data_IF_649489920438
#
_entry.id   IF_649489920438
#
_cell.length_a   1.000
_cell.length_b   1.000
_cell.length_c   1.000
_cell.angle_alpha   90.00
_cell.angle_beta   90.00
_cell.angle_gamma   90.00
#
_symmetry.space_group_name_H-M   'P 1'
#
loop_
_entity.id
_entity.type
_entity.pdbx_description
1 polymer ?
#
# COMPACT_ATOMS: atom_id res chain seq x y z
N UNK A 1 -2.46 8.89 34.07
CA UNK A 1 -3.82 8.11 33.69
C UNK A 1 -4.53 9.50 32.57
N UNK A 2 -4.99 8.30 31.43
CA UNK A 2 -5.55 9.00 30.40
C UNK A 2 -6.94 9.66 31.33
N UNK A 3 -7.57 10.58 30.92
CA UNK A 3 -8.71 11.68 31.40
C UNK A 3 -9.45 11.74 30.22
N UNK A 4 -8.93 12.20 29.10
CA UNK A 4 -9.76 13.18 28.09
C UNK A 4 -9.06 12.98 27.14
N UNK A 5 -9.39 13.28 25.44
CA UNK A 5 -8.69 12.97 24.33
C UNK A 5 -8.89 14.74 23.73
N UNK A 6 -8.57 14.90 22.88
CA UNK A 6 -9.07 16.00 21.75
C UNK A 6 -8.76 15.69 20.55
N UNK A 7 -10.45 16.00 19.66
CA UNK A 7 -10.25 15.46 18.53
C UNK A 7 -10.31 16.99 17.54
N UNK A 8 -9.29 16.79 17.33
CA UNK A 8 -9.34 17.96 15.99
C UNK A 8 -9.52 17.29 14.31
N UNK A 9 -10.58 18.18 14.06
CA UNK A 9 -10.95 18.21 12.59
C UNK A 9 -10.88 19.25 12.08
N UNK A 10 -10.82 19.69 10.44
CA UNK A 10 -10.71 20.73 9.99
C UNK A 10 -11.85 21.83 10.63
N UNK A 11 -12.82 21.42 11.33
CA UNK A 11 -13.96 22.33 11.46
C UNK A 11 -13.86 22.96 12.70
N UNK A 12 -13.53 22.15 13.87
CA UNK A 12 -13.29 22.43 15.32
C UNK A 12 -12.52 20.91 16.25
N UNK A 13 -12.48 21.43 17.13
CA UNK A 13 -11.11 20.66 18.16
C UNK A 13 -12.37 20.47 19.70
N UNK A 14 -12.30 19.27 19.80
CA UNK A 14 -13.61 18.53 20.69
C UNK A 14 -12.93 17.96 21.81
N UNK A 15 -13.17 18.63 22.86
CA UNK A 15 -12.33 17.68 23.96
C UNK A 15 -13.52 16.58 24.37
N UNK A 16 -12.79 15.47 24.22
CA UNK A 16 -13.80 13.87 24.88
C UNK A 16 -13.44 13.54 26.35
N UNK A 17 -14.33 13.75 27.26
CA UNK A 17 -13.38 12.75 28.47
C UNK A 17 -13.99 10.97 27.92
N UNK A 18 -12.46 10.60 27.91
CA UNK A 18 -11.80 9.56 28.26
C UNK A 18 -10.98 8.96 28.87
N UNK A 19 -11.44 7.42 29.59
CA UNK A 19 -10.79 6.67 30.11
C UNK A 19 -9.56 5.47 29.78
N UNK A 20 -10.42 5.54 28.36
CA UNK A 20 -9.96 4.46 27.31
C UNK A 20 -9.46 4.87 26.04
N UNK A 21 -8.74 4.51 25.35
CA UNK A 21 -8.39 4.99 24.32
C UNK A 21 -7.87 3.77 23.14
N UNK A 22 -8.90 3.65 21.88
CA UNK A 22 -8.66 2.63 21.09
C UNK A 22 -8.05 3.20 20.08
N UNK A 23 -6.65 3.21 19.35
CA UNK A 23 -6.08 3.49 18.50
C UNK A 23 -6.46 2.82 16.99
N UNK A 24 -7.51 2.79 16.44
CA UNK A 24 -7.91 2.64 14.97
C UNK A 24 -7.51 3.23 13.70
N UNK A 25 -6.75 4.27 13.76
CA UNK A 25 -6.47 5.59 12.77
C UNK A 25 -6.07 5.04 11.94
N UNK A 26 -5.95 4.18 11.26
CA UNK A 26 -5.34 3.37 10.15
C UNK A 26 -3.57 3.61 9.78
N UNK A 27 -3.12 3.39 9.12
CA UNK A 27 -1.72 3.57 8.44
C UNK A 27 -1.26 4.79 7.72
N UNK A 28 -1.96 5.32 6.80
CA UNK A 28 -1.85 6.99 6.64
C UNK A 28 -2.61 8.21 7.61
N UNK A 29 -2.25 7.97 8.99
CA UNK A 29 -2.42 8.89 9.63
C UNK A 29 -1.24 9.39 10.25
N UNK A 30 -0.63 9.97 9.44
CA UNK A 30 0.82 10.60 9.69
C UNK A 30 1.43 11.57 10.96
N UNK A 31 0.14 12.64 10.79
CA UNK A 31 0.21 13.69 11.36
C UNK A 31 -0.15 13.20 13.06
N UNK A 32 -1.13 12.03 13.05
CA UNK A 32 -1.25 11.66 14.64
C UNK A 32 -0.29 10.75 14.88
N UNK A 33 0.87 9.95 14.10
CA UNK A 33 1.52 9.46 14.30
C UNK A 33 2.85 10.26 15.24
N UNK A 34 3.15 11.43 14.29
CA UNK A 34 4.01 12.37 14.70
C UNK A 34 3.63 12.97 15.69
N UNK A 35 2.04 13.00 16.00
CA UNK A 35 1.90 13.69 17.66
C UNK A 35 1.76 12.68 18.80
N UNK A 36 1.37 11.61 18.52
CA UNK A 36 2.23 10.61 19.07
C UNK A 36 3.50 10.04 20.14
N UNK A 37 4.17 10.59 18.69
CA UNK A 37 5.42 10.13 19.14
C UNK A 37 6.27 11.72 19.85
N UNK A 38 5.79 12.53 19.81
CA UNK A 38 6.45 13.64 20.11
C UNK A 38 5.45 13.58 22.01
N UNK A 39 4.61 13.02 22.20
CA UNK A 39 3.66 12.50 23.15
C UNK A 39 4.17 11.30 24.12
N UNK A 40 5.40 10.59 23.63
CA UNK A 40 6.51 9.73 24.13
C UNK A 40 5.20 8.48 23.97
N UNK A 41 4.62 8.12 23.43
CA UNK A 41 3.69 6.93 23.26
C UNK A 41 5.00 6.18 22.32
N UNK A 42 4.72 4.79 22.96
CA UNK A 42 6.70 4.06 22.57
C UNK A 42 5.76 3.41 20.84
N UNK A 43 6.94 3.63 19.77
CA UNK A 43 6.66 3.11 18.53
C UNK A 43 8.15 2.43 18.34
N UNK A 44 8.43 1.64 17.38
CA UNK A 44 9.42 1.47 16.50
C UNK A 44 8.88 1.45 14.86
N UNK A 45 10.45 1.55 14.39
CA UNK A 45 9.94 1.51 12.59
C UNK A 45 9.93 0.00 11.83
N UNK A 46 8.81 0.09 11.43
CA UNK A 46 8.49 -1.21 11.04
C UNK A 46 8.36 -1.65 9.74
N UNK A 47 9.02 -3.07 9.06
CA UNK A 47 9.35 -3.31 7.84
C UNK A 47 7.66 -2.99 6.94
N UNK A 48 8.04 -2.87 5.71
CA UNK A 48 6.26 -2.60 4.69
C UNK A 48 6.85 -3.03 3.60
N UNK A 49 6.21 -3.03 2.13
CA UNK A 49 6.53 -3.07 0.72
C UNK A 49 5.95 -1.74 0.17
N UNK A 50 7.03 -1.37 -0.63
CA UNK A 50 6.90 0.06 -2.25
C UNK A 50 7.19 -0.98 -3.00
N UNK A 51 6.15 -0.58 -4.22
CA UNK A 51 6.50 -0.82 -5.29
C UNK A 51 5.47 -0.30 -6.70
N UNK A 52 4.78 -0.54 -7.65
CA UNK A 52 4.71 0.30 -8.72
C UNK A 52 2.99 -0.31 -8.90
N UNK A 53 2.23 0.26 -9.54
CA UNK A 53 1.42 -0.53 -10.32
C UNK A 53 1.26 -1.16 -11.50
N UNK A 54 1.33 -2.31 -11.56
CA UNK A 54 1.59 -2.73 -13.10
C UNK A 54 0.13 -3.49 -13.84
N UNK A 55 -0.18 -2.72 -15.10
CA UNK A 55 -1.35 -3.29 -15.85
C UNK A 55 -0.90 -4.07 -17.18
N UNK A 56 -1.79 -5.24 -17.14
CA UNK A 56 -1.52 -5.86 -18.27
C UNK A 56 -3.15 -6.37 -18.74
N UNK A 57 -3.38 -6.41 -20.36
CA UNK A 57 -4.59 -6.48 -20.47
C UNK A 57 -5.02 -8.09 -20.19
N UNK A 58 -6.47 -7.63 -19.50
CA UNK A 58 -7.51 -8.54 -18.71
C UNK A 58 -7.63 -10.22 -19.47
N UNK A 59 -7.46 -10.33 -20.76
CA UNK A 59 -7.26 -11.32 -21.45
C UNK A 59 -6.68 -12.46 -21.81
N UNK A 60 -5.18 -11.98 -21.99
CA UNK A 60 -3.89 -12.27 -21.38
C UNK A 60 -3.82 -13.30 -20.07
N UNK A 61 -4.43 -12.00 -18.86
CA UNK A 61 -4.46 -12.89 -18.09
C UNK A 61 -5.27 -13.79 -17.66
N UNK A 62 -6.36 -14.07 -18.31
CA UNK A 62 -7.73 -14.92 -18.18
C UNK A 62 -6.89 -16.01 -19.62
N UNK A 63 -6.48 -16.10 -20.05
CA UNK A 63 -5.62 -16.75 -21.43
C UNK A 63 -4.78 -17.57 -20.53
N UNK A 64 -3.98 -16.91 -19.56
CA UNK A 64 -2.78 -17.67 -18.95
C UNK A 64 -3.53 -18.28 -17.39
N UNK A 65 -4.69 -17.86 -16.82
CA UNK A 65 -5.43 -18.79 -15.83
C UNK A 65 -6.15 -19.80 -16.42
N UNK A 66 -7.00 -19.99 -17.19
CA UNK A 66 -7.67 -20.37 -17.68
C UNK A 66 -7.59 -21.52 -19.03
N UNK A 67 -6.38 -20.72 -19.81
CA UNK A 67 -6.42 -21.61 -21.36
C UNK A 67 -7.65 -20.87 -22.30
N UNK A 68 -7.03 -21.32 -23.37
CA UNK A 68 -7.94 -20.58 -24.38
C UNK A 68 -9.12 -21.19 -24.54
N UNK A 69 -10.41 -20.98 -25.40
CA UNK A 69 -11.34 -21.69 -25.71
C UNK A 69 -12.06 -22.19 -24.35
N UNK A 70 -12.49 -21.07 -23.33
CA UNK A 70 -12.79 -21.85 -22.19
C UNK A 70 -14.65 -21.85 -22.70
N UNK A 71 -14.91 -23.15 -22.03
CA UNK A 71 -16.31 -23.11 -22.28
C UNK A 71 -17.65 -22.74 -22.04
N UNK A 72 -17.02 -21.76 -20.95
CA UNK A 72 -17.93 -21.72 -19.92
C UNK A 72 -17.70 -19.45 -19.19
N UNK A 73 -18.90 -18.75 -19.19
CA UNK A 73 -18.30 -17.66 -18.61
C UNK A 73 -17.32 -17.52 -17.20
N UNK A 74 -16.29 -17.53 -16.84
CA UNK A 74 -15.51 -17.27 -16.06
C UNK A 74 -15.31 -15.90 -15.66
N UNK A 75 -15.34 -15.96 -14.22
CA UNK A 75 -15.06 -14.68 -14.07
C UNK A 75 -13.81 -13.46 -14.19
N UNK A 76 -13.42 -12.27 -14.36
CA UNK A 76 -12.19 -11.85 -14.78
C UNK A 76 -11.01 -12.32 -13.65
N UNK A 77 -9.95 -12.88 -14.50
CA UNK A 77 -9.22 -14.07 -13.53
C UNK A 77 -8.30 -13.06 -12.95
N UNK A 78 -7.98 -13.57 -11.64
CA UNK A 78 -7.06 -13.15 -10.42
C UNK A 78 -5.61 -13.93 -10.48
N UNK A 79 -4.16 -12.94 -10.42
CA UNK A 79 -3.17 -13.68 -9.86
C UNK A 79 -2.91 -13.70 -8.73
N UNK A 80 -1.52 -14.57 -8.24
CA UNK A 80 -0.40 -14.08 -7.49
C UNK A 80 0.55 -14.52 -7.65
N UNK A 81 1.82 -14.02 -7.75
CA UNK A 81 3.20 -14.10 -8.03
C UNK A 81 3.68 -13.46 -7.11
N UNK A 82 5.18 -14.42 -6.87
CA UNK A 82 5.62 -14.48 -5.77
C UNK A 82 7.47 -14.27 -6.11
N UNK A 83 8.43 -13.81 -5.76
CA UNK A 83 9.87 -14.46 -6.22
C UNK A 83 10.61 -13.93 -4.62
N UNK A 84 11.56 -14.45 -4.57
CA UNK A 84 13.10 -14.29 -3.58
C UNK A 84 13.98 -13.71 -4.59
N UNK A 85 14.88 -12.57 -4.66
CA UNK A 85 15.50 -12.63 -5.48
C UNK A 85 16.81 -12.32 -4.73
N UNK A 86 18.21 -12.65 -5.85
CA UNK A 86 19.30 -12.47 -5.56
C UNK A 86 19.86 -11.96 -4.31
N UNK A 87 19.68 -10.73 -4.31
CA UNK A 87 20.28 -9.61 -3.45
C UNK A 87 19.31 -9.74 -2.02
N UNK A 88 18.44 -11.00 -1.62
CA UNK A 88 17.78 -11.11 -0.39
C UNK A 88 16.23 -10.82 0.07
N UNK A 89 15.40 -9.53 -1.73
CA UNK A 89 14.38 -8.94 -1.18
C UNK A 89 13.68 -10.26 -1.80
N UNK A 90 12.21 -10.09 -1.09
CA UNK A 90 11.02 -10.79 -1.87
C UNK A 90 10.42 -9.40 -2.71
N UNK A 91 9.88 -10.08 -3.69
CA UNK A 91 9.23 -9.33 -4.57
C UNK A 91 7.61 -10.20 -5.30
N UNK A 92 6.30 -9.14 -4.78
CA UNK A 92 5.29 -10.17 -5.12
C UNK A 92 4.06 -9.10 -5.46
N UNK A 93 3.42 -9.96 -6.57
CA UNK A 93 2.04 -8.90 -6.43
C UNK A 93 0.83 -8.68 -4.84
N UNK A 94 0.05 -7.51 -4.85
CA UNK A 94 -0.35 -7.45 -3.64
C UNK A 94 -1.68 -6.68 -4.38
N UNK A 95 -2.60 -6.53 -3.67
CA UNK A 95 -4.05 -5.93 -4.04
C UNK A 95 -4.47 -6.11 -5.70
N UNK A 96 -4.52 -7.25 -5.84
CA UNK A 96 -4.69 -8.19 -7.11
C UNK A 96 -6.14 -7.36 -7.84
N UNK A 97 -6.25 -7.00 -8.46
CA UNK A 97 -7.80 -6.16 -9.16
C UNK A 97 -7.98 -6.92 -10.78
N UNK A 98 -8.44 -7.42 -11.00
CA UNK A 98 -8.88 -8.39 -12.25
C UNK A 98 -10.22 -7.07 -12.38
N UNK A 99 -9.93 -7.19 -14.24
CA UNK A 99 -10.46 -6.03 -14.78
C UNK A 99 -10.98 -4.76 -14.09
N UNK A 100 -9.62 -4.11 -13.19
CA UNK A 100 -10.01 -3.30 -11.86
C UNK A 100 -9.72 -1.59 -12.75
N UNK A 101 -9.17 -0.44 -11.95
CA UNK A 101 -8.63 0.48 -12.38
C UNK A 101 -7.49 0.59 -11.28
N UNK A 102 -6.28 1.30 -11.56
CA UNK A 102 -5.61 1.70 -10.77
C UNK A 102 -6.12 3.43 -10.24
N UNK A 103 -5.98 3.70 -9.05
CA UNK A 103 -6.96 4.94 -8.36
C UNK A 103 -5.80 5.87 -7.82
N UNK A 104 -5.61 7.18 -7.90
CA UNK A 104 -5.25 8.20 -7.16
C UNK A 104 -5.62 8.37 -5.83
N UNK A 105 -4.41 7.40 -4.94
CA UNK A 105 -4.92 7.36 -3.34
C UNK A 105 -3.84 8.22 -2.38
N UNK A 106 -4.15 9.62 -3.12
CA UNK A 106 -3.00 10.46 -2.32
C UNK A 106 -4.26 11.41 -1.03
N UNK A 107 -3.53 11.33 -0.45
CA UNK A 107 -4.12 11.83 0.69
C UNK A 107 -3.42 13.34 1.49
N UNK A 108 -2.01 13.75 1.22
CA UNK A 108 -1.13 14.77 1.38
C UNK A 108 -1.26 15.51 0.16
N UNK A 109 -1.02 17.33 -0.05
CA UNK A 109 -0.92 17.63 -0.85
C UNK A 109 1.09 17.44 -1.42
N UNK A 110 1.22 17.90 -2.83
CA UNK A 110 2.64 17.66 -3.32
C UNK A 110 3.44 16.12 -2.99
N UNK A 111 1.88 15.46 -2.82
CA UNK A 111 2.49 14.25 -2.44
C UNK A 111 1.63 12.98 -3.34
N UNK A 112 1.83 12.01 -3.89
CA UNK A 112 0.94 11.00 -5.08
C UNK A 112 1.51 9.70 -4.58
N UNK A 113 0.30 8.86 -4.32
CA UNK A 113 0.18 7.74 -4.29
C UNK A 113 -0.46 7.05 -5.04
N UNK A 114 -0.58 5.78 -5.82
CA UNK A 114 -1.67 5.22 -6.07
C UNK A 114 -2.23 4.00 -5.27
N UNK A 115 -3.21 3.43 -6.05
CA UNK A 115 -3.73 2.04 -5.49
C UNK A 115 -4.44 1.05 -6.20
N UNK A 116 -5.45 0.40 -6.33
CA UNK A 116 -5.87 -0.66 -7.24
C UNK A 116 -7.24 -0.73 -6.61
N UNK A 117 -8.14 -0.44 -7.81
CA UNK A 117 -9.53 -1.00 -7.28
C UNK A 117 -10.52 -1.67 -8.30
N UNK A 118 -11.38 -2.75 -8.37
CA UNK A 118 -12.57 -3.52 -9.27
C UNK A 118 -13.77 -3.00 -8.51
N UNK A 119 -14.30 -2.79 -10.02
CA UNK A 119 -16.24 -2.81 -9.62
C UNK A 119 -16.44 -4.22 -9.72
N UNK A 120 -17.89 -4.29 -8.88
CA UNK A 120 -18.51 -5.80 -8.91
C UNK A 120 -18.36 -6.42 -9.97
N UNK A 121 -18.76 -6.06 -11.29
CA UNK A 121 -18.72 -6.76 -12.33
C UNK A 121 -17.13 -7.02 -12.89
N UNK A 122 -15.73 -6.46 -12.70
CA UNK A 122 -14.84 -6.27 -12.82
C UNK A 122 -14.69 -6.78 -14.69
N UNK A 123 -14.95 -5.54 -15.27
CA UNK A 123 -15.55 -5.51 -17.00
C UNK A 123 -14.09 -4.36 -17.27
N UNK A 124 -13.32 -4.03 -16.32
CA UNK A 124 -12.42 -3.07 -16.93
C UNK A 124 -11.42 -4.22 -18.40
N UNK A 125 -10.50 -3.28 -19.24
CA UNK A 125 -9.71 -3.61 -19.99
C UNK A 125 -8.33 -4.22 -19.07
N UNK A 126 -8.15 -4.00 -18.44
CA UNK A 126 -6.82 -4.27 -17.54
C UNK A 126 -7.09 -5.24 -16.23
N UNK A 127 -6.46 -6.10 -16.25
CA UNK A 127 -5.82 -6.28 -14.99
C UNK A 127 -4.78 -5.63 -14.03
N UNK A 128 -5.13 -5.21 -12.54
CA UNK A 128 -3.80 -4.42 -12.39
C UNK A 128 -3.49 -5.01 -10.72
N UNK A 129 -1.79 -4.98 -10.73
CA UNK A 129 -1.78 -5.25 -9.09
C UNK A 129 -0.70 -4.86 -8.63
N UNK A 130 -0.10 -4.44 -7.12
CA UNK A 130 1.01 -3.74 -6.93
C UNK A 130 1.61 -4.59 -7.26
N UNK A 131 3.31 -4.47 -7.95
CA UNK A 131 4.54 -5.40 -7.54
C UNK A 131 5.18 -4.70 -6.77
N UNK A 132 5.48 -5.42 -5.70
CA UNK A 132 6.12 -4.56 -4.67
C UNK A 132 7.06 -4.75 -3.88
N UNK A 133 7.60 -4.56 -3.78
CA UNK A 133 9.66 -4.94 -2.53
C UNK A 133 9.73 -4.93 -1.24
N UNK A 134 9.86 -5.77 -0.32
CA UNK A 134 9.72 -5.12 0.90
C UNK A 134 10.94 -4.77 1.22
N UNK A 135 10.86 -3.59 1.84
CA UNK A 135 11.87 -2.31 2.62
C UNK A 135 12.08 -2.56 4.14
N UNK A 136 13.00 -2.30 4.97
CA UNK A 136 13.50 -2.31 5.98
C UNK A 136 13.55 -0.78 6.52
N UNK A 137 13.71 -0.90 7.96
CA UNK A 137 14.96 -0.14 8.61
C UNK A 137 16.02 0.66 8.27
N UNK A 138 16.86 -0.42 7.60
CA UNK A 138 17.87 -0.25 6.62
C UNK A 138 17.78 0.53 5.41
N UNK A 139 16.73 0.42 4.72
CA UNK A 139 16.47 1.06 3.68
C UNK A 139 16.04 3.04 3.99
N UNK A 140 15.42 3.48 4.56
CA UNK A 140 14.91 4.50 5.38
C UNK A 140 15.50 5.80 5.53
N UNK A 141 17.26 5.44 5.53
CA UNK A 141 18.08 6.23 5.93
C UNK A 141 18.26 7.37 7.20
N UNK A 142 17.58 7.01 8.04
CA UNK A 142 17.24 7.47 9.39
C UNK A 142 16.81 6.43 10.60
N UNK A 143 17.67 6.43 11.63
CA UNK A 143 17.40 5.42 12.22
C UNK A 143 16.25 6.51 13.27
N UNK A 144 14.99 6.34 13.08
CA UNK A 144 13.91 6.84 14.11
C UNK A 144 12.34 6.04 13.74
N UNK A 145 11.76 5.67 14.55
CA UNK A 145 10.47 5.16 14.91
C UNK A 145 9.44 5.76 13.23
N UNK A 146 9.54 6.97 12.87
CA UNK A 146 8.88 7.45 11.84
C UNK A 146 9.85 7.20 10.36
N UNK A 147 10.84 7.18 10.51
CA UNK A 147 11.84 6.96 9.30
C UNK A 147 10.88 5.88 8.28
N UNK A 148 9.93 5.43 8.80
CA UNK A 148 9.54 4.72 7.59
C UNK A 148 8.23 5.50 6.97
N UNK A 149 7.94 6.07 7.66
CA UNK A 149 6.36 7.32 7.34
C UNK A 149 7.37 8.08 6.46
N UNK A 150 8.57 8.81 6.40
CA UNK A 150 9.32 9.62 5.56
C UNK A 150 9.93 9.61 4.36
N UNK A 151 10.00 7.90 4.74
CA UNK A 151 10.34 6.75 3.62
C UNK A 151 9.11 6.88 2.45
N UNK A 152 7.76 6.70 2.80
CA UNK A 152 6.59 7.15 1.77
C UNK A 152 6.47 8.42 1.83
N UNK A 153 6.84 9.18 2.55
CA UNK A 153 6.26 10.99 1.77
C UNK A 153 7.18 11.04 0.69
N UNK A 154 8.77 10.41 0.86
CA UNK A 154 9.63 10.86 0.09
C UNK A 154 9.35 10.35 -1.39
N UNK A 155 9.17 9.19 -1.44
CA UNK A 155 8.90 8.35 -2.45
C UNK A 155 7.25 9.24 -3.32
N UNK A 156 6.38 9.24 -2.55
CA UNK A 156 5.26 10.41 -2.97
C UNK A 156 4.99 11.84 -3.31
N UNK A 157 6.35 12.70 -2.80
CA UNK A 157 7.02 13.79 -3.20
C UNK A 157 7.43 13.61 -4.47
N UNK A 158 8.39 12.41 -4.99
CA UNK A 158 9.03 12.24 -6.39
C UNK A 158 8.23 11.87 -7.06
N UNK A 159 7.19 11.36 -7.32
CA UNK A 159 6.11 10.76 -7.70
C UNK A 159 5.28 11.91 -8.48
N UNK A 160 4.67 13.18 -7.15
CA UNK A 160 4.27 13.97 -7.29
C UNK A 160 4.61 15.36 -8.50
N UNK A 161 6.55 14.85 -7.95
CA UNK A 161 7.17 16.18 -9.05
C UNK A 161 7.48 15.22 -10.16
N UNK A 162 7.56 14.26 -10.19
CA UNK A 162 7.55 13.09 -11.70
C UNK A 162 6.37 13.92 -12.73
N UNK A 163 5.11 13.31 -12.02
CA UNK A 163 3.72 13.57 -12.63
C UNK A 163 3.38 14.64 -12.86
N UNK A 164 4.01 15.82 -11.84
CA UNK A 164 3.39 16.81 -11.76
C UNK A 164 2.17 17.65 -10.93
N UNK A 165 1.26 16.40 -10.82
CA UNK A 165 0.52 16.33 -9.64
C UNK A 165 -0.56 15.05 -10.60
N UNK A 166 -0.46 14.73 -11.53
CA UNK A 166 -0.97 13.54 -12.30
C UNK A 166 -0.10 12.58 -12.23
N UNK A 167 -0.83 11.34 -12.07
CA UNK A 167 -0.14 9.83 -11.86
C UNK A 167 0.96 10.05 -13.23
N UNK A 168 2.17 9.93 -12.76
CA UNK A 168 3.34 9.38 -13.73
C UNK A 168 3.64 7.22 -14.22
N UNK A 169 3.52 7.81 -15.05
CA UNK A 169 2.96 6.61 -16.35
C UNK A 169 4.49 5.87 -17.12
N UNK A 170 4.65 4.79 -17.05
CA UNK A 170 6.09 3.90 -17.92
C UNK A 170 5.63 2.92 -18.52
N UNK A 171 5.80 2.30 -19.30
CA UNK A 171 5.74 1.28 -20.16
C UNK A 171 7.50 0.62 -19.63
N UNK A 172 6.43 -0.60 -19.41
CA UNK A 172 8.10 -2.00 -18.73
C UNK A 172 9.27 -1.55 -19.34
N UNK A 173 9.07 -1.81 -20.70
CA UNK A 173 10.34 -1.59 -21.48
C UNK A 173 11.32 -0.75 -21.32
N UNK A 174 10.53 0.61 -21.08
CA UNK A 174 10.72 2.06 -21.06
C UNK A 174 11.49 2.21 -19.73
N UNK A 175 10.82 1.47 -18.28
CA UNK A 175 11.44 1.35 -17.18
C UNK A 175 12.68 0.85 -17.25
N UNK A 176 12.65 -0.39 -17.87
CA UNK A 176 14.15 -1.67 -18.38
C UNK A 176 15.02 -0.56 -18.14
N UNK A 177 15.11 0.56 -19.88
CA UNK A 177 15.63 1.10 -19.93
C UNK A 177 15.88 2.39 -19.24
N UNK A 178 15.37 2.85 -18.55
CA UNK A 178 15.56 4.42 -17.63
C UNK A 178 15.24 5.29 -18.45
N UNK A 179 14.00 5.79 -19.88
CA UNK A 179 13.70 6.17 -20.17
C UNK A 179 12.05 6.61 -20.18
N UNK A 180 11.86 7.94 -20.92
CA UNK A 180 10.23 8.19 -20.34
C UNK A 180 9.97 7.52 -22.09
N UNK A 181 8.24 7.14 -21.65
CA UNK A 181 7.68 6.48 -22.56
C UNK A 181 7.17 7.49 -23.43
N UNK A 182 7.04 7.54 -25.01
CA UNK A 182 6.71 8.51 -25.47
C UNK A 182 5.32 7.81 -26.26
N UNK A 183 4.57 7.07 -26.09
CA UNK A 183 3.35 6.07 -27.18
C UNK A 183 3.08 4.75 -26.19
N UNK A 184 1.99 4.74 -25.71
CA UNK A 184 1.70 3.20 -25.07
C UNK A 184 1.49 2.33 -26.03
N UNK A 185 1.58 0.91 -26.02
CA UNK A 185 1.37 0.05 -26.95
C UNK A 185 0.09 -0.54 -27.25
N UNK A 186 -0.27 -2.14 -27.17
CA UNK A 186 -1.87 -2.25 -26.73
C UNK A 186 -2.25 -1.68 -25.73
N UNK A 187 -1.54 -1.75 -24.54
CA UNK A 187 -2.06 -1.71 -23.43
C UNK A 187 -1.87 -0.22 -23.09
N UNK A 188 -3.08 0.24 -23.23
CA UNK A 188 -3.58 1.34 -22.62
C UNK A 188 -3.66 1.51 -20.87
N UNK A 189 -3.53 2.51 -20.31
CA UNK A 189 -3.60 2.38 -18.54
C UNK A 189 -5.54 3.06 -18.89
N UNK A 190 -5.77 2.37 -17.66
CA UNK A 190 -7.30 2.48 -16.70
C UNK A 190 -7.03 2.93 -15.66
N UNK A 191 -6.88 4.28 -15.41
CA UNK A 191 -6.38 4.97 -14.38
C UNK A 191 -7.86 6.38 -14.36
N UNK A 192 -7.53 6.28 -12.82
CA UNK A 192 -9.43 6.87 -12.07
C UNK A 192 -8.11 8.58 -12.30
N UNK A 193 -8.34 9.31 -12.55
CA UNK A 193 -7.64 10.46 -12.66
C UNK A 193 -6.49 11.02 -13.73
N UNK A 194 -5.76 11.75 -13.82
CA UNK A 194 -5.09 12.51 -14.26
C UNK A 194 -3.99 11.59 -14.24
N UNK A 195 -3.51 11.62 -15.91
CA UNK A 195 -2.02 10.62 -15.81
C UNK A 195 -1.11 11.47 -16.77
N UNK A 196 0.25 10.81 -16.57
CA UNK A 196 1.19 11.73 -17.74
C UNK A 196 2.14 11.04 -17.83
N UNK A 197 3.35 10.67 -18.98
CA UNK A 197 4.21 9.87 -19.12
C UNK A 197 5.49 11.02 -18.68
N UNK A 198 5.63 9.75 -17.38
CA UNK A 198 7.08 10.24 -16.74
C UNK A 198 7.91 9.23 -16.45
N UNK A 199 9.09 9.12 -15.80
CA UNK A 199 10.61 8.28 -15.32
C UNK A 199 9.55 7.97 -14.03
N UNK A 200 9.13 6.53 -14.22
CA UNK A 200 8.39 5.80 -12.95
C UNK A 200 9.50 5.50 -11.93
N UNK A 201 10.73 4.56 -12.99
CA UNK A 201 12.02 4.18 -12.22
C UNK A 201 12.70 5.28 -11.28
N UNK A 202 12.63 6.57 -11.63
CA UNK A 202 13.11 7.38 -11.24
C UNK A 202 12.75 7.81 -9.35
N UNK A 203 11.67 7.67 -9.36
CA UNK A 203 10.82 7.60 -8.12
C UNK A 203 11.55 6.59 -7.16
N UNK A 204 12.25 5.42 -7.51
CA UNK A 204 12.57 4.73 -6.65
C UNK A 204 13.87 4.75 -5.98
N UNK A 205 15.13 4.62 -5.28
CA UNK A 205 16.11 4.34 -5.05
C UNK A 205 16.85 2.92 -5.72
N UNK A 206 17.79 3.37 -6.68
CA UNK A 206 18.34 1.85 -7.36
C UNK A 206 18.12 0.74 -7.22
N UNK A 207 18.13 0.24 -6.06
CA UNK A 207 18.07 -0.97 -5.38
C UNK A 207 16.74 -1.88 -5.55
N UNK A 208 15.97 -0.41 -5.19
CA UNK A 208 14.04 -1.21 -5.40
C UNK A 208 13.61 -0.98 -6.98
N UNK A 209 14.33 -0.75 -7.75
CA UNK A 209 14.12 -0.28 -8.74
C UNK A 209 13.93 -1.37 -9.40
N UNK A 210 15.28 -1.82 -9.70
CA UNK A 210 16.38 -2.96 -9.93
C UNK A 210 15.29 -4.40 -9.35
N UNK A 211 15.23 -4.08 -8.38
CA UNK A 211 14.12 -5.44 -7.82
C UNK A 211 12.56 -5.48 -8.27
N UNK A 212 11.98 -4.49 -8.40
CA UNK A 212 11.28 -4.07 -9.26
C UNK A 212 11.54 -5.05 -10.92
N UNK A 213 12.33 -4.32 -11.46
CA UNK A 213 12.42 -5.04 -12.69
C UNK A 213 12.69 -6.31 -12.68
N UNK A 214 13.73 -6.82 -12.09
CA UNK A 214 13.77 -8.36 -11.78
C UNK A 214 12.92 -9.37 -11.06
N UNK A 215 11.90 -8.49 -10.54
CA UNK A 215 10.47 -9.05 -10.04
C UNK A 215 9.72 -9.54 -11.06
N UNK A 216 9.52 -8.22 -12.40
CA UNK A 216 8.53 -8.43 -13.21
C UNK A 216 9.05 -9.73 -14.34
N UNK A 217 10.01 -9.97 -14.71
CA UNK A 217 11.21 -10.60 -15.44
C UNK A 217 11.19 -11.67 -14.96
N UNK A 218 10.70 -12.13 -13.55
CA UNK A 218 11.07 -13.38 -12.75
C UNK A 218 9.08 -14.27 -13.29
N UNK A 219 8.49 -13.03 -12.99
CA UNK A 219 6.87 -13.15 -13.20
C UNK A 219 6.42 -13.41 -14.83
N UNK A 220 7.43 -13.11 -15.67
CA UNK A 220 6.85 -13.23 -17.32
C UNK A 220 7.31 -15.24 -17.37
N UNK A 221 8.54 -15.93 -16.57
CA UNK A 221 7.78 -16.88 -16.41
C UNK A 221 6.97 -17.60 -16.18
N UNK A 222 6.02 -17.11 -14.80
CA UNK A 222 4.77 -17.95 -13.98
C UNK A 222 4.18 -17.77 -14.84
N UNK A 223 3.74 -16.04 -15.74
CA UNK A 223 2.68 -15.60 -16.62
C UNK A 223 3.28 -14.93 -18.09
N UNK A 224 2.99 -16.31 -18.73
CA UNK A 224 3.98 -15.79 -20.11
C UNK A 224 3.18 -14.43 -20.36
N UNK A 225 4.23 -13.17 -20.52
CA UNK A 225 3.72 -12.06 -21.45
C UNK A 225 3.57 -10.57 -20.33
N UNK A 226 3.47 -11.50 -18.99
CA UNK A 226 3.80 -10.41 -17.98
C UNK A 226 5.03 -9.06 -18.04
N UNK A 227 6.16 -9.72 -18.63
CA UNK A 227 7.02 -8.86 -19.03
C UNK A 227 7.22 -7.83 -20.12
N UNK A 228 6.17 -7.87 -21.04
CA UNK A 228 5.47 -7.23 -22.01
C UNK A 228 6.14 -6.20 -22.12
N UNK A 229 6.90 -5.24 -22.99
CA UNK A 229 7.35 -3.98 -23.20
C UNK A 229 6.52 -2.83 -22.41
N UNK A 230 5.42 -3.28 -23.39
CA UNK A 230 3.84 -2.50 -23.53
C UNK A 230 3.15 -2.78 -22.58
N UNK A 231 3.73 -3.39 -21.23
CA UNK A 231 2.85 -3.63 -19.76
C UNK A 231 2.87 -2.22 -19.02
N UNK A 232 2.31 -1.50 -18.55
CA UNK A 232 2.08 -0.33 -18.00
C UNK A 232 2.23 0.04 -16.31
N UNK A 233 3.36 0.30 -16.27
CA UNK A 233 3.62 0.58 -14.89
C UNK A 233 3.30 2.48 -14.27
N UNK A 234 2.64 2.12 -13.07
CA UNK A 234 2.05 3.40 -12.60
C UNK A 234 2.09 3.86 -11.45
N UNK A 235 2.48 5.40 -10.95
CA UNK A 235 2.70 5.77 -9.44
C UNK A 235 3.55 5.04 -9.10
N UNK A 236 3.65 5.10 -7.57
CA UNK A 236 4.01 4.48 -6.32
C UNK A 236 2.48 4.27 -5.61
N UNK A 237 3.01 2.62 -5.31
CA UNK A 237 2.33 1.93 -4.20
C UNK A 237 3.14 2.09 -2.94
N UNK A 238 3.19 2.88 -2.46
CA UNK A 238 4.05 3.89 -0.55
C UNK A 238 3.08 2.75 0.38
N UNK A 239 1.83 2.43 0.31
CA UNK A 239 0.83 2.42 1.52
C UNK A 239 0.61 1.25 1.30
N UNK A 240 1.13 0.04 1.79
CA UNK A 240 0.50 -1.19 1.44
C UNK A 240 0.58 -2.02 2.88
N UNK A 241 0.57 -1.43 4.16
CA UNK A 241 1.28 -1.79 5.36
C UNK A 241 1.52 -0.37 6.05
N UNK A 242 1.21 -0.67 8.06
CA UNK A 242 1.43 0.39 8.52
C UNK A 242 3.87 0.22 8.11
N UNK A 243 3.91 1.56 8.14
CA UNK A 243 5.60 1.61 8.44
C UNK A 243 6.10 1.66 10.14
N UNK A 244 5.21 1.53 10.84
CA UNK A 244 5.10 1.79 12.32
C UNK A 244 4.43 0.87 13.22
N UNK A 245 5.17 0.41 14.35
CA UNK A 245 4.71 -0.67 15.27
C UNK A 245 4.32 -0.10 16.75
N UNK A 246 3.12 0.47 17.01
CA UNK A 246 2.39 1.04 18.49
C UNK A 246 2.23 -0.70 18.90
N UNK A 247 3.62 -0.98 19.46
CA UNK A 247 3.33 -2.18 20.44
C UNK A 247 2.50 -2.16 21.78
N UNK A 248 1.75 -3.27 21.82
CA UNK A 248 0.71 -3.56 23.35
C UNK A 248 0.99 -5.14 23.87
N UNK A 249 0.82 -5.11 25.14
CA UNK A 249 0.87 -6.43 26.12
C UNK A 249 -0.43 -7.49 25.52
N UNK A 250 -0.16 -8.57 25.89
CA UNK A 250 -1.18 -9.21 25.73
C UNK A 250 -2.38 -8.96 26.13
N UNK A 251 -2.78 -8.31 26.73
CA UNK A 251 -4.24 -7.87 27.33
C UNK A 251 -3.94 -6.36 25.93
N UNK A 252 -3.59 -6.63 24.99
CA UNK A 252 -3.59 -5.64 23.99
C UNK A 252 -3.94 -4.04 23.91
N UNK A 253 -3.29 -3.43 25.51
CA UNK A 253 -2.42 -2.20 25.39
C UNK A 253 -1.43 -1.47 25.72
N UNK A 254 -1.37 -0.60 26.05
CA UNK A 254 -0.12 -0.51 26.28
C UNK A 254 0.49 -0.15 27.41
N UNK A 255 1.79 -0.42 27.87
CA UNK A 255 2.05 -1.32 29.32
C UNK A 255 1.52 0.33 30.64
N UNK A 256 0.58 -0.10 31.29
CA UNK A 256 0.23 1.13 32.52
C UNK A 256 -0.43 2.44 31.70
N UNK A 257 -1.25 1.98 30.91
CA UNK A 257 -1.88 2.66 29.80
C UNK A 257 -3.25 2.40 29.42
N UNK A 258 -4.44 2.64 29.39
CA UNK A 258 -5.53 2.09 28.35
C UNK A 258 -5.63 2.71 27.06
N UNK A 259 -4.82 2.69 26.47
CA UNK A 259 -4.49 3.06 25.19
C UNK A 259 -4.17 1.20 24.18
N UNK A 260 -5.13 1.40 23.78
CA UNK A 260 -5.21 0.30 22.94
C UNK A 260 -5.10 0.52 21.02
N UNK A 261 -3.62 0.37 20.66
CA UNK A 261 -3.24 0.04 19.54
C UNK A 261 -4.07 -1.14 18.96
N UNK A 262 -4.52 -0.63 17.53
CA UNK A 262 -5.47 -1.27 17.47
C UNK A 262 -5.43 -1.32 15.60
N UNK A 263 -5.55 -2.21 15.03
CA UNK A 263 -5.70 -2.77 13.38
C UNK A 263 -4.50 -2.35 12.75
N UNK A 264 -4.50 -1.66 11.52
CA UNK A 264 -3.33 -1.73 10.29
C UNK A 264 -2.89 -0.80 11.01
N UNK A 265 -3.01 0.31 11.38
CA UNK A 265 -2.39 1.85 11.80
C UNK A 265 -1.21 1.45 12.79
N UNK A 266 -1.65 0.63 13.61
CA UNK A 266 -0.69 -0.22 14.75
C UNK A 266 0.01 -1.03 14.02
N UNK A 267 0.01 -1.68 13.33
CA UNK A 267 0.81 -2.79 12.46
C UNK A 267 -0.09 -4.06 12.67
N UNK A 268 -0.86 -4.52 13.82
CA UNK A 268 -1.34 -5.81 13.57
C UNK A 268 -2.41 -6.60 12.63
N UNK A 269 -2.60 -5.59 11.77
CA UNK A 269 -3.50 -6.28 10.49
C UNK A 269 -2.83 -6.01 9.53
N UNK A 270 -3.27 -6.37 8.47
CA UNK A 270 -3.29 -5.89 6.59
C UNK A 270 -3.96 -6.22 5.46
N UNK A 271 -5.21 -6.11 6.39
CA UNK A 271 -6.63 -6.13 5.36
C UNK A 271 -7.72 -5.98 6.15
N UNK A 272 -8.83 -5.99 5.46
CA UNK A 272 -10.47 -5.47 6.06
C UNK A 272 -10.50 -6.90 7.03
N UNK A 273 -10.64 -7.90 6.89
CA UNK A 273 -10.89 -9.19 7.60
C UNK A 273 -10.02 -8.69 8.75
N UNK A 274 -8.82 -8.64 8.54
CA UNK A 274 -7.99 -8.93 9.61
C UNK A 274 -7.81 -7.46 10.79
N UNK A 275 -8.08 -6.38 10.12
CA UNK A 275 -8.50 -5.49 10.75
C UNK A 275 -9.45 -5.49 11.76
N UNK A 276 -10.81 -6.21 11.14
CA UNK A 276 -11.86 -6.14 11.72
C UNK A 276 -11.96 -7.26 13.13
N UNK A 277 -10.93 -8.11 12.77
CA UNK A 277 -10.71 -9.32 13.29
C UNK A 277 -10.06 -9.10 15.10
N UNK A 278 -8.92 -7.77 14.57
CA UNK A 278 -8.53 -6.77 15.56
C UNK A 278 -9.16 -6.66 16.61
N UNK A 279 -10.01 -5.23 15.61
CA UNK A 279 -11.09 -4.57 16.38
C UNK A 279 -11.90 -5.20 17.56
N UNK A 280 -12.24 -6.18 17.16
CA UNK A 280 -13.39 -7.39 17.79
C UNK A 280 -12.74 -7.91 18.95
N UNK A 281 -11.13 -8.20 19.11
CA UNK A 281 -10.33 -8.60 20.16
C UNK A 281 -10.24 -7.41 20.85
N UNK A 282 -9.88 -6.49 20.64
CA UNK A 282 -9.77 -5.10 21.50
C UNK A 282 -10.99 -4.57 22.04
N UNK A 283 -12.24 -4.98 21.49
CA UNK A 283 -13.68 -4.75 21.93
C UNK A 283 -13.31 -5.93 23.10
N UNK A 284 -13.70 -7.26 23.12
CA UNK A 284 -13.75 -8.01 23.71
C UNK A 284 -13.00 -8.26 25.17
N UNK A 285 -11.72 -7.71 24.68
CA UNK A 285 -10.64 -7.45 26.19
C UNK A 285 -11.55 -5.85 27.02
N UNK A 286 -11.35 -5.00 26.75
CA UNK A 286 -12.21 -4.03 26.99
C UNK A 286 -13.75 -4.39 27.87
N UNK A 287 -14.57 -5.12 27.23
CA UNK A 287 -15.67 -5.46 27.64
C UNK A 287 -15.49 -5.94 28.78
N UNK A 288 -14.57 -7.05 29.41
CA UNK A 288 -13.79 -7.51 30.88
C UNK A 288 -13.61 -6.76 31.82
N UNK A 289 -13.12 -5.44 31.31
CA UNK A 289 -13.27 -4.51 32.36
C UNK A 289 -14.30 -3.91 32.71
N UNK A 290 -15.52 -4.07 32.16
CA UNK A 290 -16.90 -3.52 32.66
C UNK A 290 -18.07 -4.46 33.26
N UNK A 291 -18.91 -4.73 34.23
CA UNK A 291 -19.56 -5.67 35.17
C UNK A 291 -20.96 -5.05 34.31
N UNK A 292 -21.68 -5.46 33.70
CA UNK A 292 -23.06 -5.19 33.19
C UNK A 292 -24.12 -4.81 34.11
N UNK A 293 -23.71 -4.59 35.39
CA UNK A 293 -24.77 -4.44 36.68
C UNK A 293 -24.29 -3.55 37.50
N UNK A 294 -23.19 -2.78 37.84
CA UNK A 294 -22.42 -2.34 38.64
C UNK A 294 -22.48 -0.28 38.49
#
# INVERSE_FOLDING_TARGET
>A
KLTAITVTTDAESIRCPAEILVLAIGHSARDTFSMLYERQIPMSAKSFAVGVRVEHDQEMINCAQYGENVPYDLPAAPYKVAANLENGRGVYSFCMCPGGYVVNASSEEGRLAVNGMSYHARDGKNANSAIIVTVTPKDYGWEHPLAGVRFQQLLEERAYQAGKGAVPVQCFGDFCKNKVTEHFGKIEPQIKGAYTFADVRAIFPKEIGDSIEEGIKTFDRQIHGFAKDDAVLSGVESRTSSPVRIPRNQELHLENLRIYPCGEGAGYAGGITSAAMDGIKVAEVIAKEFTFFD
#
